data_IF_856598807931
#
_entry.id   IF_856598807931
#
_cell.length_a   1.000
_cell.length_b   1.000
_cell.length_c   1.000
_cell.angle_alpha   90.00
_cell.angle_beta   90.00
_cell.angle_gamma   90.00
#
_symmetry.space_group_name_H-M   'P 1'
#
loop_
_entity.id
_entity.type
_entity.pdbx_description
1 polymer ?
#
# COMPACT_ATOMS: atom_id res chain seq x y z
N UNK A 1 19.10 -6.02 4.46
CA UNK A 1 18.59 -4.75 3.57
C UNK A 1 18.54 -3.33 4.62
N UNK A 2 17.12 -3.96 6.00
CA UNK A 2 17.03 -3.12 6.64
C UNK A 2 18.15 -2.50 7.87
N UNK A 3 18.96 -3.13 8.48
CA UNK A 3 20.46 -2.77 9.07
C UNK A 3 21.70 -1.90 8.28
N UNK A 4 21.77 -1.94 6.85
CA UNK A 4 22.41 -1.59 6.35
C UNK A 4 22.13 0.01 5.97
N UNK A 5 20.81 0.38 6.05
CA UNK A 5 20.15 1.58 5.54
C UNK A 5 19.92 2.56 7.17
N UNK A 6 20.18 2.15 7.94
CA UNK A 6 19.92 2.28 9.40
C UNK A 6 21.60 2.56 9.76
N UNK A 7 22.79 2.02 8.70
CA UNK A 7 23.97 2.57 9.61
C UNK A 7 24.13 4.54 8.93
N UNK A 8 24.55 4.90 9.99
CA UNK A 8 24.66 6.44 9.79
C UNK A 8 25.63 7.27 8.89
N UNK A 9 26.11 6.85 8.43
CA UNK A 9 27.04 7.37 6.61
C UNK A 9 26.34 6.70 5.45
N UNK A 10 26.12 5.35 5.78
CA UNK A 10 24.84 5.17 4.75
C UNK A 10 23.55 6.63 4.51
N UNK A 11 22.65 6.60 5.67
CA UNK A 11 21.67 6.97 6.07
C UNK A 11 22.27 9.05 5.49
N UNK A 12 23.29 9.48 6.18
CA UNK A 12 23.91 10.84 5.92
C UNK A 12 23.85 10.79 4.30
N UNK A 13 24.85 9.35 3.37
CA UNK A 13 24.72 9.98 1.89
C UNK A 13 23.31 9.79 1.28
N UNK A 14 22.36 9.10 1.45
CA UNK A 14 20.91 8.58 0.68
C UNK A 14 20.41 10.25 1.21
N UNK A 15 20.20 10.66 2.08
CA UNK A 15 19.57 12.13 2.69
C UNK A 15 20.61 13.02 1.62
N UNK A 16 21.59 13.25 1.45
CA UNK A 16 22.12 13.99 0.64
C UNK A 16 21.39 14.20 -0.98
N UNK A 17 21.73 12.73 -1.32
CA UNK A 17 21.36 12.60 -2.28
C UNK A 17 19.86 12.73 -2.52
N UNK A 18 18.63 12.81 -1.97
CA UNK A 18 17.45 13.12 -1.58
C UNK A 18 17.71 15.06 -1.61
N UNK A 19 18.04 15.67 -1.20
CA UNK A 19 18.22 17.09 -1.01
C UNK A 19 18.63 17.87 -2.73
N UNK A 20 19.84 16.98 -2.95
CA UNK A 20 20.68 17.41 -4.29
C UNK A 20 19.17 17.06 -5.37
N UNK A 21 18.49 15.92 -5.13
CA UNK A 21 17.37 15.64 -6.14
C UNK A 21 16.40 16.71 -6.04
N UNK A 22 15.97 17.12 -5.04
CA UNK A 22 15.02 18.44 -4.73
C UNK A 22 14.04 17.74 -5.44
N UNK A 23 13.08 17.94 -6.22
CA UNK A 23 11.70 17.42 -6.93
C UNK A 23 12.05 16.19 -7.47
N UNK A 24 12.97 16.11 -8.00
CA UNK A 24 12.93 14.55 -8.79
C UNK A 24 13.43 13.02 -7.81
N UNK A 25 13.32 13.83 -6.19
CA UNK A 25 13.65 12.82 -5.70
C UNK A 25 12.61 11.81 -5.11
N UNK A 26 11.41 12.22 -5.39
CA UNK A 26 9.87 10.95 -5.53
C UNK A 26 10.20 10.55 -7.20
N UNK A 27 10.52 10.73 -8.20
CA UNK A 27 10.39 9.96 -9.94
C UNK A 27 12.00 9.51 -10.02
N UNK A 28 13.01 9.86 -9.49
CA UNK A 28 13.69 9.37 -10.14
C UNK A 28 15.23 9.07 -8.75
N UNK A 29 16.07 8.27 -8.73
CA UNK A 29 17.17 7.76 -7.72
C UNK A 29 16.68 6.83 -6.78
N UNK A 30 17.58 6.58 -5.71
CA UNK A 30 17.41 5.34 -5.08
C UNK A 30 15.83 5.14 -4.11
N UNK A 31 15.45 6.11 -4.04
CA UNK A 31 13.75 6.25 -3.51
C UNK A 31 13.06 5.35 -4.22
N UNK A 32 12.72 5.48 -5.43
CA UNK A 32 11.33 4.81 -6.09
C UNK A 32 11.88 3.44 -6.77
N UNK A 33 13.49 3.25 -6.75
CA UNK A 33 14.02 2.17 -6.90
C UNK A 33 13.80 1.17 -5.49
N UNK A 34 13.63 1.34 -4.52
CA UNK A 34 13.23 0.98 -3.47
C UNK A 34 12.13 0.04 -3.18
N UNK A 35 11.52 1.36 -4.04
CA UNK A 35 9.80 1.23 -3.51
C UNK A 35 9.25 0.17 -5.22
N UNK A 36 10.29 0.35 -5.90
CA UNK A 36 9.49 -0.71 -7.04
C UNK A 36 10.16 -1.95 -6.68
N UNK A 37 11.45 -2.68 -5.99
CA UNK A 37 12.07 -3.20 -5.65
C UNK A 37 10.86 -4.28 -4.43
N UNK A 38 10.49 -3.33 -3.37
CA UNK A 38 9.69 -3.75 -2.26
C UNK A 38 8.64 -4.19 -2.59
N UNK A 39 7.91 -3.64 -3.59
CA UNK A 39 6.73 -3.98 -4.84
C UNK A 39 6.48 -5.05 -5.60
N UNK A 40 7.61 -5.50 -6.11
CA UNK A 40 8.36 -6.61 -6.61
C UNK A 40 7.72 -8.01 -6.06
N UNK A 41 8.56 -7.75 -4.62
CA UNK A 41 8.81 -8.91 -3.98
C UNK A 41 7.81 -9.08 -2.95
N UNK A 42 6.34 -8.13 -2.74
CA UNK A 42 5.54 -8.28 -1.67
C UNK A 42 4.21 -8.90 -3.22
N UNK A 43 4.86 -8.84 -4.26
CA UNK A 43 3.64 -9.80 -5.32
C UNK A 43 2.95 -11.00 -4.35
N UNK A 44 1.36 -11.07 -4.71
CA UNK A 44 1.24 -12.66 -3.99
C UNK A 44 1.59 -14.00 -4.85
N UNK A 45 1.93 -14.68 -4.37
CA UNK A 45 2.75 -15.89 -4.51
C UNK A 45 1.47 -16.72 -5.12
N UNK A 46 1.62 -17.76 -6.25
CA UNK A 46 1.38 -18.98 -6.46
C UNK A 46 0.49 -19.85 -5.00
N UNK A 47 1.23 -20.11 -4.37
CA UNK A 47 1.42 -20.60 -2.75
C UNK A 47 0.34 -19.89 -2.14
N UNK A 48 0.48 -18.78 -1.71
CA UNK A 48 -0.15 -17.90 -0.86
C UNK A 48 -1.34 -17.38 -1.41
N UNK A 49 -1.56 -17.57 -2.96
CA UNK A 49 -3.11 -17.28 -3.27
C UNK A 49 -4.10 -18.58 -3.32
N UNK A 50 -3.23 -19.87 -3.41
CA UNK A 50 -3.98 -21.16 -3.48
C UNK A 50 -4.14 -21.90 -1.86
N UNK A 51 -3.59 -20.98 -0.63
CA UNK A 51 -3.54 -21.04 0.43
C UNK A 51 -5.08 -20.37 0.50
N UNK A 52 -5.02 -19.39 0.34
CA UNK A 52 -6.12 -17.99 0.92
C UNK A 52 -7.91 -18.50 0.19
N UNK A 53 -7.45 -19.23 -1.37
CA UNK A 53 -8.54 -19.74 -1.48
C UNK A 53 -9.61 -20.84 -0.55
N UNK A 54 -8.54 -21.76 -0.21
CA UNK A 54 -9.14 -22.86 1.23
C UNK A 54 -9.40 -21.98 2.25
N UNK A 55 -8.50 -21.07 2.71
CA UNK A 55 -8.84 -20.73 4.25
C UNK A 55 -8.79 -18.91 4.16
N UNK A 56 -10.09 -18.30 3.99
CA UNK A 56 -10.12 -16.91 3.91
C UNK A 56 -9.89 -16.23 5.05
N UNK A 57 -9.87 -17.11 6.44
CA UNK A 57 -10.02 -16.40 7.53
C UNK A 57 -8.32 -16.26 7.99
N UNK A 58 -7.31 -17.14 7.05
CA UNK A 58 -5.64 -17.30 7.29
C UNK A 58 -5.24 -16.23 6.16
N UNK A 59 -6.04 -15.16 5.44
CA UNK A 59 -6.21 -14.19 4.27
C UNK A 59 -6.21 -12.92 5.40
N UNK A 60 -7.48 -13.00 5.86
CA UNK A 60 -7.50 -12.32 7.02
C UNK A 60 -6.26 -11.36 8.28
N UNK A 61 -6.03 -12.91 8.59
CA UNK A 61 -5.00 -12.79 9.99
C UNK A 61 -3.15 -12.43 8.84
N UNK A 62 -2.98 -12.54 7.77
CA UNK A 62 -1.99 -12.27 7.20
C UNK A 62 -1.82 -10.85 6.96
N UNK A 63 -3.28 -10.22 6.59
CA UNK A 63 -3.33 -8.95 5.70
C UNK A 63 -3.98 -8.12 7.59
N UNK A 64 -4.19 -8.53 8.21
CA UNK A 64 -4.21 -7.72 9.96
C UNK A 64 -2.49 -8.01 10.67
N UNK A 65 -1.98 -8.60 10.53
CA UNK A 65 -0.22 -8.89 11.04
C UNK A 65 -0.75 -9.74 12.19
N UNK A 66 -1.89 -10.38 12.34
CA UNK A 66 -1.91 -11.50 13.47
C UNK A 66 -1.34 -12.72 13.26
N UNK A 67 -0.59 -13.34 12.12
CA UNK A 67 0.67 -14.61 11.67
C UNK A 67 1.80 -14.20 12.11
N UNK A 68 2.46 -14.95 12.45
CA UNK A 68 3.87 -15.54 12.67
C UNK A 68 4.38 -15.67 10.92
N UNK A 69 3.83 -15.45 10.25
CA UNK A 69 4.27 -15.87 9.05
C UNK A 69 5.33 -15.00 8.51
N UNK A 70 6.49 -15.14 8.03
CA UNK A 70 7.30 -14.28 7.89
C UNK A 70 7.80 -14.04 6.42
N UNK A 71 6.81 -13.53 5.52
CA UNK A 71 7.36 -13.39 3.65
C UNK A 71 8.09 -12.45 3.34
N UNK A 72 8.41 -12.96 1.93
CA UNK A 72 9.27 -12.03 1.00
C UNK A 72 8.25 -10.53 0.97
N UNK A 73 6.93 -10.85 1.16
CA UNK A 73 5.51 -9.71 1.27
C UNK A 73 5.89 -8.65 2.17
N UNK A 74 5.92 -9.96 3.66
CA UNK A 74 5.86 -8.43 4.97
C UNK A 74 7.18 -8.23 4.92
N UNK A 75 8.17 -8.86 4.44
CA UNK A 75 9.15 -8.12 4.90
C UNK A 75 9.68 -6.68 3.60
N UNK A 76 9.15 -6.78 2.59
CA UNK A 76 8.67 -5.52 1.40
C UNK A 76 7.90 -4.69 2.51
N UNK A 77 6.90 -4.91 2.92
CA UNK A 77 5.83 -4.29 4.10
C UNK A 77 6.82 -3.47 4.94
N UNK A 78 7.65 -4.06 5.61
CA UNK A 78 8.03 -3.55 6.85
C UNK A 78 9.80 -2.70 6.05
N UNK A 79 10.02 -3.04 4.99
CA UNK A 79 10.74 -2.41 4.18
C UNK A 79 10.37 -0.48 4.17
N UNK A 80 9.15 -0.78 3.65
CA UNK A 80 8.67 0.48 3.21
C UNK A 80 8.22 1.37 4.73
N UNK A 81 7.89 0.42 5.69
CA UNK A 81 7.30 1.07 7.03
C UNK A 81 8.79 2.09 7.49
N UNK A 82 10.15 1.49 7.65
CA UNK A 82 11.42 2.13 7.86
C UNK A 82 11.51 3.15 6.80
N UNK A 83 11.50 3.08 5.96
CA UNK A 83 11.00 4.15 5.03
C UNK A 83 10.41 5.42 5.52
N UNK A 84 9.28 5.32 5.64
CA UNK A 84 8.24 6.06 6.33
C UNK A 84 8.42 6.50 7.48
N UNK A 85 9.18 5.49 8.31
CA UNK A 85 9.66 6.10 9.90
C UNK A 85 10.93 7.23 9.56
N UNK A 86 11.56 7.37 8.94
CA UNK A 86 12.19 8.32 8.75
C UNK A 86 11.96 9.23 7.43
N UNK A 87 11.61 9.13 6.43
CA UNK A 87 11.00 10.25 5.51
C UNK A 87 9.91 10.52 5.35
N UNK A 88 9.00 9.98 5.91
CA UNK A 88 7.71 10.55 6.67
C UNK A 88 6.55 10.45 5.17
N UNK A 89 6.31 11.86 5.24
CA UNK A 89 5.10 12.02 3.50
C UNK A 89 5.77 12.00 2.56
N UNK A 90 7.42 12.13 2.47
CA UNK A 90 7.97 11.84 1.28
C UNK A 90 7.96 9.98 0.20
N UNK A 91 8.04 9.55 1.58
CA UNK A 91 7.96 7.97 0.45
C UNK A 91 6.50 7.53 0.36
N UNK A 92 5.63 8.10 1.03
CA UNK A 92 3.97 8.40 0.41
C UNK A 92 3.64 9.36 -0.85
N UNK A 93 4.26 9.95 -1.48
CA UNK A 93 4.72 11.18 -2.30
C UNK A 93 4.88 10.11 -3.53
N UNK A 94 6.26 9.26 -3.23
CA UNK A 94 7.00 8.39 -4.13
C UNK A 94 6.18 7.03 -4.65
N UNK A 95 5.10 7.05 -3.49
CA UNK A 95 4.38 5.98 -3.34
C UNK A 95 3.20 6.29 -4.54
N UNK A 96 2.31 7.55 -4.28
CA UNK A 96 1.79 8.09 -5.13
C UNK A 96 2.03 7.92 -6.66
N UNK A 97 3.15 8.28 -7.12
CA UNK A 97 3.50 8.29 -8.07
C UNK A 97 3.89 7.04 -9.42
N UNK A 98 4.35 6.28 -8.10
CA UNK A 98 4.77 4.75 -8.40
C UNK A 98 3.67 3.76 -8.52
N UNK A 99 2.28 4.07 -7.85
CA UNK A 99 1.11 3.78 -8.31
C UNK A 99 0.40 4.50 -9.07
N UNK A 100 -0.06 5.32 -9.01
CA UNK A 100 -0.67 6.37 -10.61
C UNK A 100 0.32 5.84 -11.93
N UNK A 101 1.91 5.50 -12.11
CA UNK A 101 2.49 4.65 -13.27
C UNK A 101 1.58 3.21 -13.43
N UNK A 102 1.83 2.81 -12.40
CA UNK A 102 1.13 1.13 -12.52
C UNK A 102 -0.09 0.86 -13.25
N UNK A 103 -1.10 2.00 -12.01
CA UNK A 103 -2.10 1.88 -13.00
C UNK A 103 -2.24 2.77 -14.16
N UNK A 104 -2.01 3.54 -14.62
CA UNK A 104 -1.75 4.16 -16.11
C UNK A 104 -0.97 3.13 -17.38
N UNK A 105 -0.36 2.54 -16.82
CA UNK A 105 0.38 1.37 -17.98
C UNK A 105 -0.76 -0.05 -17.87
N UNK A 106 -1.09 -0.24 -19.05
CA UNK A 106 -1.91 -1.36 -19.46
C UNK A 106 -1.33 -2.84 -19.48
N UNK A 107 0.33 -3.01 -19.82
CA UNK A 107 0.84 -4.01 -19.67
C UNK A 107 1.24 -4.42 -18.06
N UNK A 108 0.51 -3.77 -16.40
CA UNK A 108 1.14 -4.18 -15.71
C UNK A 108 -0.19 -4.93 -15.35
N UNK A 109 0.03 -6.06 -14.37
CA UNK A 109 -0.69 -7.07 -13.87
C UNK A 109 -1.33 -6.60 -12.71
N UNK A 110 -2.39 -7.42 -12.51
CA UNK A 110 -3.42 -7.14 -11.75
C UNK A 110 -2.45 -7.16 -9.67
N UNK A 111 -1.30 -8.24 -10.08
CA UNK A 111 -0.57 -8.68 -8.89
C UNK A 111 0.50 -7.39 -8.48
N UNK A 112 1.05 -6.84 -9.77
CA UNK A 112 2.16 -5.99 -9.56
C UNK A 112 0.83 -4.55 -9.09
N UNK A 113 -0.49 -4.33 -9.09
CA UNK A 113 -0.95 -2.86 -8.69
C UNK A 113 -1.30 -3.84 -7.46
N UNK A 114 -1.56 -5.03 -6.97
CA UNK A 114 -2.20 -5.36 -5.97
C UNK A 114 -1.01 -5.09 -4.33
N UNK A 115 0.17 -5.59 -4.83
CA UNK A 115 1.50 -5.63 -4.75
C UNK A 115 1.77 -3.90 -4.01
N UNK A 116 1.57 -3.14 -4.54
CA UNK A 116 1.81 -1.53 -4.74
C UNK A 116 0.85 -0.57 -3.94
N UNK A 117 -0.45 -1.47 -4.01
CA UNK A 117 -1.52 -1.06 -3.09
C UNK A 117 -1.11 -1.69 -1.98
N UNK A 118 -0.50 -2.93 -1.11
CA UNK A 118 -0.19 -3.28 -0.23
C UNK A 118 0.71 -3.05 0.61
N UNK A 119 2.00 -3.07 0.02
CA UNK A 119 2.74 -1.99 0.64
C UNK A 119 2.20 -0.47 1.03
N UNK A 120 1.18 0.15 0.37
CA UNK A 120 1.09 1.61 0.70
C UNK A 120 0.08 1.23 1.79
N UNK A 121 -0.52 0.04 1.76
CA UNK A 121 -1.28 -0.13 2.79
C UNK A 121 -0.81 -0.30 4.35
N UNK A 122 0.47 -0.81 4.36
CA UNK A 122 1.02 -1.53 5.02
C UNK A 122 2.08 0.10 5.98
N UNK A 123 2.26 1.11 5.21
CA UNK A 123 2.89 2.40 5.49
C UNK A 123 1.30 2.93 5.98
N UNK A 124 0.28 2.80 5.73
CA UNK A 124 -0.75 3.80 6.26
C UNK A 124 -0.78 3.37 7.64
N UNK A 125 -1.23 1.77 7.42
CA UNK A 125 -1.26 1.39 8.98
C UNK A 125 -0.35 1.59 9.83
N UNK A 126 1.11 1.86 9.88
CA UNK A 126 1.95 2.16 10.63
C UNK A 126 1.60 3.96 11.39
N UNK A 127 1.02 4.75 9.78
CA UNK A 127 1.26 6.15 10.47
C UNK A 127 -0.41 6.07 10.90
N UNK A 128 -1.13 5.43 10.98
CA UNK A 128 -2.43 5.77 11.70
C UNK A 128 -2.26 5.13 13.09
N UNK A 129 -1.31 4.08 13.36
CA UNK A 129 -1.11 3.53 14.68
C UNK A 129 -0.18 4.29 15.67
N UNK A 130 0.65 5.58 15.17
CA UNK A 130 1.66 6.44 15.38
C UNK A 130 0.47 7.92 14.95
N UNK A 131 -0.64 7.84 14.96
CA UNK A 131 -1.55 9.35 14.58
C UNK A 131 -1.20 10.06 13.60
N UNK A 132 -0.29 9.76 12.75
CA UNK A 132 0.28 10.59 11.59
C UNK A 132 -0.87 10.63 10.31
N UNK A 133 -1.11 12.37 10.10
CA UNK A 133 -1.90 12.29 9.17
C UNK A 133 -0.92 12.26 7.92
N UNK A 134 -1.50 12.27 6.76
CA UNK A 134 -1.14 12.86 5.30
C UNK A 134 -1.68 13.69 4.59
N UNK A 135 -1.22 14.65 3.89
CA UNK A 135 -1.45 15.74 3.13
C UNK A 135 -3.16 15.44 2.42
N UNK A 136 -4.11 16.53 2.42
CA UNK A 136 -4.98 16.15 1.26
C UNK A 136 -4.69 15.89 -0.06
N UNK A 137 -3.36 16.42 -0.85
CA UNK A 137 -3.51 16.63 -2.05
C UNK A 137 -2.77 14.95 -1.87
N UNK A 138 -1.75 14.52 -1.60
CA UNK A 138 -1.18 13.51 -1.10
C UNK A 138 -2.30 12.07 -0.88
N UNK A 139 -3.32 12.56 -0.08
CA UNK A 139 -4.30 11.49 -0.39
C UNK A 139 -5.59 11.50 -1.53
N UNK A 140 -5.18 12.22 -1.86
CA UNK A 140 -6.55 12.48 -3.16
C UNK A 140 -5.41 11.64 -4.82
N UNK A 141 -4.23 11.87 -4.36
CA UNK A 141 -3.85 11.50 -5.60
C UNK A 141 -3.93 9.39 -5.84
N UNK A 142 -4.01 9.01 -4.65
CA UNK A 142 -4.53 7.62 -4.47
C UNK A 142 -5.75 7.14 -5.14
N UNK A 143 -6.96 7.92 -5.16
CA UNK A 143 -8.23 8.06 -5.23
C UNK A 143 -8.70 7.12 -6.54
N UNK A 144 -8.04 7.25 -8.04
CA UNK A 144 -8.27 6.79 -8.82
C UNK A 144 -7.84 5.21 -8.85
N UNK A 145 -6.85 5.09 -8.40
CA UNK A 145 -6.64 3.48 -8.19
C UNK A 145 -7.16 2.96 -7.12
N UNK A 146 -7.37 3.41 -6.31
CA UNK A 146 -8.40 3.05 -5.62
C UNK A 146 -9.33 2.45 -5.90
N UNK A 147 -10.40 3.43 -7.09
CA UNK A 147 -11.58 3.02 -7.58
C UNK A 147 -11.30 2.34 -8.82
N UNK A 148 -10.35 1.98 -9.41
CA UNK A 148 -10.22 1.28 -10.54
C UNK A 148 -10.12 -0.54 -9.75
N UNK A 149 -9.35 -0.06 -8.64
CA UNK A 149 -9.08 -1.47 -8.33
C UNK A 149 -10.57 -2.22 -7.39
N UNK A 150 -11.49 -1.39 -7.08
CA UNK A 150 -13.15 -1.48 -6.52
C UNK A 150 -13.83 -2.07 -7.01
N UNK A 151 -13.58 -1.97 -8.79
CA UNK A 151 -14.69 -1.88 -9.63
C UNK A 151 -13.32 -3.07 -10.49
N UNK A 152 -12.35 -3.79 -10.14
CA UNK A 152 -11.63 -4.97 -11.10
C UNK A 152 -12.23 -6.12 -10.06
N UNK A 153 -12.02 -6.61 -11.54
CA UNK A 153 -12.80 -8.15 -11.58
C UNK A 153 -12.17 -9.13 -11.00
N UNK A 154 -10.76 -8.84 -10.61
CA UNK A 154 -9.59 -9.95 -9.75
C UNK A 154 -9.97 -9.41 -8.21
N UNK A 155 -10.56 -10.71 -7.59
CA UNK A 155 -10.65 -10.73 -6.52
C UNK A 155 -9.98 -9.73 -4.76
N UNK A 156 -8.48 -10.06 -5.01
CA UNK A 156 -7.63 -9.88 -4.51
C UNK A 156 -7.04 -8.54 -4.75
N UNK A 157 -7.17 -7.68 -5.87
CA UNK A 157 -6.74 -6.38 -6.44
C UNK A 157 -8.46 -5.69 -5.86
N UNK A 158 -9.43 -6.11 -5.83
CA UNK A 158 -10.80 -5.37 -5.17
C UNK A 158 -10.64 -5.53 -3.92
N UNK A 159 -10.86 -6.58 -3.07
CA UNK A 159 -9.90 -6.67 -1.57
C UNK A 159 -8.98 -6.04 -1.00
N UNK A 160 -7.80 -5.37 -1.80
CA UNK A 160 -7.23 -4.78 -1.18
C UNK A 160 -7.39 -3.12 -1.69
N UNK A 161 -8.23 -2.82 -2.58
CA UNK A 161 -8.51 -1.69 -2.90
C UNK A 161 -10.04 -1.51 -1.94
N UNK A 162 -10.24 -2.00 -0.85
CA UNK A 162 -11.21 -1.70 0.22
C UNK A 162 -10.31 -1.68 1.14
N UNK A 163 -8.90 -2.80 1.86
CA UNK A 163 -8.69 -2.28 2.95
C UNK A 163 -7.81 -0.86 2.84
N UNK A 164 -7.07 -0.46 1.51
CA UNK A 164 -6.18 0.54 1.08
C UNK A 164 -7.39 1.78 1.61
N UNK A 165 -8.82 1.62 1.57
CA UNK A 165 -9.27 2.92 1.17
C UNK A 165 -10.10 3.16 2.77
N UNK A 166 -9.87 2.22 3.35
CA UNK A 166 -9.73 1.94 4.58
C UNK A 166 -9.54 2.68 5.35
N UNK A 167 -8.07 2.06 5.43
CA UNK A 167 -6.99 2.93 6.00
C UNK A 167 -6.35 4.84 5.61
N UNK A 168 -7.08 4.65 4.39
CA UNK A 168 -6.61 6.22 3.91
C UNK A 168 -7.60 7.21 4.35
N UNK A 169 -8.71 6.53 4.61
CA UNK A 169 -9.60 7.54 5.37
C UNK A 169 -9.37 7.69 6.86
N UNK A 170 -8.37 7.03 7.52
CA UNK A 170 -8.05 7.01 8.91
C UNK A 170 -6.97 7.66 8.69
N UNK A 171 -5.87 8.37 7.50
CA UNK A 171 -4.78 8.86 7.74
C UNK A 171 -4.87 10.01 6.88
N UNK A 172 -5.56 10.36 6.04
CA UNK A 172 -5.80 11.41 5.19
C UNK A 172 -6.78 12.71 5.67
N UNK A 173 -6.75 12.82 7.05
CA UNK A 173 -7.61 14.15 7.44
C UNK A 173 -9.15 14.33 7.44
N UNK A 174 -9.85 15.29 7.68
CA UNK A 174 -11.06 15.82 8.04
C UNK A 174 -11.28 16.09 6.37
N UNK A 175 -10.50 17.05 5.97
CA UNK A 175 -10.78 16.98 4.45
C UNK A 175 -11.37 16.41 3.43
N UNK A 176 -10.77 14.98 4.04
CA UNK A 176 -11.04 13.91 3.00
C UNK A 176 -12.30 12.90 3.36
N UNK A 177 -13.18 13.64 4.50
CA UNK A 177 -14.61 12.97 4.83
C UNK A 177 -15.17 12.38 4.03
N UNK A 178 -15.15 13.28 2.27
CA UNK A 178 -16.57 13.15 1.36
C UNK A 178 -16.15 12.23 0.57
N UNK A 179 -14.97 11.91 0.48
CA UNK A 179 -14.41 10.67 -0.22
C UNK A 179 -14.44 9.48 0.78
N UNK A 180 -14.11 9.54 1.78
CA UNK A 180 -14.23 8.60 2.53
C UNK A 180 -15.67 7.67 2.86
N UNK A 181 -16.65 8.63 2.62
CA UNK A 181 -18.13 8.41 2.97
C UNK A 181 -18.14 7.29 1.33
N UNK A 182 -18.21 7.75 0.95
CA UNK A 182 -17.83 6.61 -0.84
C UNK A 182 -17.65 5.40 -0.43
N UNK A 183 -16.82 5.79 -0.02
CA UNK A 183 -15.13 3.93 0.10
C UNK A 183 -16.32 3.61 1.35
N UNK A 184 -16.75 4.04 2.45
CA UNK A 184 -17.80 3.63 3.67
C UNK A 184 -18.85 2.57 2.64
N UNK A 185 -19.96 3.82 2.46
CA UNK A 185 -20.78 3.25 1.47
C UNK A 185 -20.64 1.85 0.54
N UNK A 186 -19.38 1.92 -0.17
CA UNK A 186 -18.93 1.22 -0.97
C UNK A 186 -18.61 -0.37 -0.73
N UNK A 187 -17.74 -0.39 1.08
CA UNK A 187 -17.46 -1.21 1.97
C UNK A 187 -18.99 -1.94 2.27
N UNK A 188 -19.63 -1.17 2.65
CA UNK A 188 -20.97 -1.45 2.92
C UNK A 188 -21.68 -2.49 2.36
N UNK A 189 -21.65 -2.01 0.98
CA UNK A 189 -22.35 -2.87 -0.06
C UNK A 189 -21.61 -4.06 -0.39
N UNK A 190 -20.09 -3.77 -0.31
CA UNK A 190 -19.38 -5.07 -0.94
C UNK A 190 -19.56 -6.29 0.17
N UNK A 191 -19.38 -6.04 1.75
CA UNK A 191 -19.60 -6.90 2.36
C UNK A 191 -20.68 -7.90 2.33
N UNK A 192 -21.84 -7.59 1.99
CA UNK A 192 -23.19 -8.76 2.04
C UNK A 192 -23.24 -8.95 0.43
N UNK A 193 -22.93 -8.43 -0.78
CA UNK A 193 -23.10 -8.33 -1.62
C UNK A 193 -21.87 -8.67 -2.97
N UNK A 194 -20.90 -8.73 -2.78
CA UNK A 194 -19.49 -9.61 -3.39
C UNK A 194 -19.58 -11.04 -3.68
N UNK A 195 -19.38 -10.83 -4.67
CA UNK A 195 -19.77 -12.58 -5.23
C UNK A 195 -18.22 -13.40 -4.65
N UNK A 196 -17.21 -12.45 -4.09
CA UNK A 196 -15.84 -13.29 -3.60
C UNK A 196 -16.12 -12.93 -1.90
N UNK A 197 -15.84 -13.87 -1.61
CA UNK A 197 -15.48 -14.57 0.34
C UNK A 197 -14.49 -13.62 0.72
N UNK A 198 -13.20 -13.38 -0.04
CA UNK A 198 -12.08 -12.60 0.21
C UNK A 198 -12.35 -11.28 0.35
N UNK A 199 -13.52 -10.46 -0.56
CA UNK A 199 -13.81 -9.02 -0.71
C UNK A 199 -14.48 -9.31 0.68
N UNK A 200 -15.62 -9.58 0.54
CA UNK A 200 -16.24 -10.19 1.30
C UNK A 200 -15.57 -9.81 3.07
N UNK A 201 -14.78 -10.49 3.52
CA UNK A 201 -13.86 -10.30 4.56
C UNK A 201 -12.88 -9.09 4.45
N UNK A 202 -12.61 -8.73 3.63
CA UNK A 202 -11.54 -7.57 3.50
C UNK A 202 -12.29 -6.15 3.85
N UNK A 203 -13.98 -6.60 3.49
CA UNK A 203 -14.77 -5.47 3.98
C UNK A 203 -15.02 -5.29 5.64
N UNK A 204 -14.55 -6.51 6.89
CA UNK A 204 -15.16 -6.47 7.74
C UNK A 204 -13.92 -5.58 8.98
#
# INVERSE_FOLDING_TARGET
>A
MQALIKAPPVKAELQAQLQNANEAATTSGWLPEIIKLAATYAQITAEEEGIWEIDVNLFLSEETSVTANYTPRTCGGDLIIKLGEWLKVTVVQALVIHINNLFADTSSTWRNREAALFILNQLLRDFNEVEQQIPLDVASGFTNSIQFALQNEQDYLRARGYLVAGVLAQTAGSEFQPIAASYLESTMKAISQDSSEIVQVACI
#
